data_IF_281043210315
#
_entry.id   IF_281043210315
#
_cell.length_a   1.000
_cell.length_b   1.000
_cell.length_c   1.000
_cell.angle_alpha   90.00
_cell.angle_beta   90.00
_cell.angle_gamma   90.00
#
_symmetry.space_group_name_H-M   'P 1'
#
loop_
_entity.id
_entity.type
_entity.pdbx_description
1 polymer ?
#
# COMPACT_ATOMS: atom_id res chain seq x y z
N UNK A 1 4.75 10.43 15.10
CA UNK A 1 3.45 9.83 14.47
C UNK A 1 3.78 7.92 14.11
N UNK A 2 3.13 7.23 14.34
CA UNK A 2 3.03 6.32 14.26
C UNK A 2 3.20 5.30 12.75
N UNK A 3 2.31 5.78 11.92
CA UNK A 3 2.56 5.21 10.86
C UNK A 3 3.67 5.48 9.55
N UNK A 4 4.57 6.51 10.26
CA UNK A 4 5.77 6.80 9.52
C UNK A 4 7.01 5.79 10.65
N UNK A 5 7.03 5.01 11.34
CA UNK A 5 7.75 4.07 11.84
C UNK A 5 7.59 2.82 11.46
N UNK A 6 6.37 2.68 10.69
CA UNK A 6 5.82 1.43 9.99
C UNK A 6 5.43 1.30 8.38
N UNK A 7 6.08 1.94 8.19
CA UNK A 7 5.75 2.73 6.51
C UNK A 7 5.88 1.53 5.30
N UNK A 8 6.71 0.50 5.67
CA UNK A 8 6.84 -0.82 5.14
C UNK A 8 5.81 -1.64 5.52
N UNK A 9 5.28 -2.11 6.57
CA UNK A 9 4.11 -2.54 6.80
C UNK A 9 2.37 -2.07 6.42
N UNK A 10 2.18 -1.62 5.17
CA UNK A 10 0.90 -1.45 5.01
C UNK A 10 0.44 -2.36 4.00
N UNK A 11 -0.86 -2.46 4.39
CA UNK A 11 -1.88 -3.44 3.51
C UNK A 11 -3.25 -2.62 3.05
N UNK A 12 -3.36 -2.76 1.65
CA UNK A 12 -3.95 -2.28 0.43
C UNK A 12 -5.49 -3.22 0.75
N UNK A 13 -6.84 -2.66 0.60
CA UNK A 13 -7.89 -3.30 0.62
C UNK A 13 -7.96 -3.86 -0.60
N UNK A 14 -8.42 -5.56 -0.74
CA UNK A 14 -7.75 -6.48 -2.03
C UNK A 14 -8.89 -6.07 -3.22
N UNK A 15 -10.05 -5.26 -3.04
CA UNK A 15 -10.82 -4.64 -3.76
C UNK A 15 -10.26 -3.74 -4.64
N UNK A 16 -9.34 -2.76 -4.01
CA UNK A 16 -8.73 -1.52 -4.45
C UNK A 16 -6.86 -1.90 -4.97
N UNK A 17 -6.62 -3.12 -5.27
CA UNK A 17 -5.23 -3.24 -5.59
C UNK A 17 -4.73 -3.43 -7.23
N UNK A 18 -4.15 -2.78 -7.82
CA UNK A 18 -4.37 -2.74 -9.32
C UNK A 18 -4.18 -4.44 -9.71
N UNK A 19 -4.18 -4.90 -9.41
CA UNK A 19 -4.49 -6.58 -9.48
C UNK A 19 -4.91 -7.29 -8.86
N UNK A 20 -6.67 -7.32 -8.18
CA UNK A 20 -7.13 -7.51 -7.66
C UNK A 20 -6.93 -9.13 -7.51
N UNK A 21 -7.48 -9.39 -6.45
CA UNK A 21 -7.39 -11.26 -6.51
C UNK A 21 -9.31 -11.62 -6.72
N UNK A 22 -8.95 -13.08 -7.18
CA UNK A 22 -10.36 -13.59 -7.95
C UNK A 22 -11.44 -13.16 -6.43
N UNK A 23 -12.96 -12.58 -6.84
CA UNK A 23 -13.65 -12.19 -6.25
C UNK A 23 -14.64 -13.34 -5.44
N UNK A 24 -13.93 -13.18 -4.01
CA UNK A 24 -14.31 -14.65 -3.19
C UNK A 24 -15.96 -13.91 -2.78
N UNK A 25 -16.36 -14.90 -1.86
CA UNK A 25 -17.57 -14.42 -1.00
C UNK A 25 -17.48 -12.64 -0.48
N UNK A 26 -18.61 -12.19 -0.76
CA UNK A 26 -18.74 -10.99 -0.08
C UNK A 26 -18.33 -10.78 0.95
N UNK A 27 -17.79 -9.79 1.49
CA UNK A 27 -17.32 -9.65 3.23
C UNK A 27 -18.69 -9.32 3.79
N UNK A 28 -19.34 -10.19 4.71
CA UNK A 28 -20.22 -9.30 5.68
C UNK A 28 -20.19 -8.34 7.25
N UNK A 29 -18.86 -9.04 7.16
CA UNK A 29 -18.53 -7.88 8.48
C UNK A 29 -16.77 -7.72 7.82
N UNK A 30 -16.35 -6.73 9.04
CA UNK A 30 -14.54 -5.65 8.49
C UNK A 30 -13.60 -6.68 8.67
N UNK A 31 -13.63 -7.63 9.53
CA UNK A 31 -13.17 -8.90 9.98
C UNK A 31 -12.78 -10.09 8.42
N UNK A 32 -13.75 -9.76 7.65
CA UNK A 32 -13.42 -10.41 6.41
C UNK A 32 -13.57 -9.83 5.15
N UNK A 33 -13.06 -8.43 5.28
CA UNK A 33 -12.42 -8.00 4.37
C UNK A 33 -11.12 -8.06 3.92
N UNK A 34 -10.99 -8.62 2.85
CA UNK A 34 -9.59 -8.90 2.32
C UNK A 34 -8.57 -7.75 2.17
N UNK A 35 -7.01 -7.90 2.57
CA UNK A 35 -6.06 -6.77 2.16
C UNK A 35 -5.38 -7.86 2.01
N UNK A 36 -4.11 -6.63 0.89
CA UNK A 36 -3.18 -7.31 0.00
C UNK A 36 -1.84 -6.63 1.57
N UNK A 37 -0.86 -7.28 1.49
CA UNK A 37 0.52 -6.65 2.29
C UNK A 37 1.50 -6.06 1.32
N UNK A 38 2.44 -4.67 1.46
CA UNK A 38 3.18 -4.72 0.72
C UNK A 38 4.54 -5.19 0.26
N UNK A 39 4.80 -6.04 1.42
CA UNK A 39 5.68 -7.10 1.34
C UNK A 39 5.09 -8.45 1.60
N UNK A 40 5.32 -9.19 0.87
CA UNK A 40 4.59 -10.65 0.85
C UNK A 40 4.52 -11.19 2.37
N UNK A 41 3.75 -11.63 2.56
CA UNK A 41 3.28 -11.94 3.87
C UNK A 41 3.82 -14.04 4.02
N UNK A 42 3.56 -14.30 2.86
CA UNK A 42 4.17 -15.79 2.95
C UNK A 42 5.16 -16.05 2.29
N UNK A 43 6.08 -16.79 2.84
CA UNK A 43 7.61 -17.53 3.03
C UNK A 43 6.99 -18.63 1.40
N UNK A 44 6.12 -19.07 1.25
CA UNK A 44 5.65 -19.84 -0.02
C UNK A 44 4.92 -19.53 -0.84
N UNK A 45 5.51 -20.16 -2.06
CA UNK A 45 5.13 -19.43 -3.63
C UNK A 45 3.32 -20.22 -3.76
N UNK A 46 3.41 -21.03 -3.13
CA UNK A 46 1.77 -21.72 -3.64
C UNK A 46 1.10 -21.51 -2.41
N UNK A 47 0.78 -20.60 -1.42
CA UNK A 47 -0.42 -19.95 -0.86
C UNK A 47 -1.34 -19.34 -2.09
N UNK A 48 -2.10 -19.89 -2.38
CA UNK A 48 -3.85 -19.09 -3.34
C UNK A 48 -4.40 -18.10 -2.63
N UNK A 49 -3.59 -18.17 -0.86
CA UNK A 49 -4.57 -17.15 -0.13
C UNK A 49 -3.60 -16.22 0.43
N UNK A 50 -3.27 -15.18 -0.72
CA UNK A 50 -2.37 -13.62 -0.62
C UNK A 50 -3.01 -12.63 0.20
N UNK A 51 -4.32 -12.99 1.02
CA UNK A 51 -5.07 -11.91 1.81
C UNK A 51 -4.75 -11.83 3.06
N UNK A 52 -4.48 -11.01 3.78
CA UNK A 52 -4.96 -10.52 4.99
C UNK A 52 -5.92 -10.22 5.15
N UNK A 53 -6.26 -10.31 6.85
CA UNK A 53 -7.67 -9.87 7.41
C UNK A 53 -7.57 -9.14 8.63
N UNK A 54 -8.11 -7.74 9.03
CA UNK A 54 -8.70 -7.27 10.48
C UNK A 54 -8.94 -8.45 11.09
N UNK A 55 -7.86 -8.34 12.61
CA UNK A 55 -7.87 -9.40 13.65
C UNK A 55 -9.16 -8.46 14.47
N UNK A 56 -9.61 -9.83 14.71
CA UNK A 56 -10.80 -9.38 15.91
C UNK A 56 -11.09 -8.63 16.95
N UNK A 57 -9.78 -8.32 17.41
CA UNK A 57 -9.38 -7.68 18.97
C UNK A 57 -9.41 -6.20 18.32
N UNK A 58 -8.87 -5.56 16.86
CA UNK A 58 -9.00 -4.54 16.20
C UNK A 58 -9.97 -3.48 16.90
N UNK A 59 -10.18 -2.62 17.05
CA UNK A 59 -10.95 -1.32 16.88
C UNK A 59 -11.73 -1.26 15.37
N UNK A 60 -11.19 -1.92 14.42
CA UNK A 60 -11.59 -1.50 13.23
C UNK A 60 -12.36 -2.93 12.41
N UNK A 61 -12.28 -3.40 13.82
CA UNK A 61 -13.53 -4.84 13.77
C UNK A 61 -14.98 -4.87 13.49
N UNK A 62 -14.95 -3.72 14.23
CA UNK A 62 -16.84 -3.82 14.58
C UNK A 62 -17.13 -2.33 13.34
N UNK A 63 -16.51 -1.93 12.26
CA UNK A 63 -17.35 -1.38 11.20
C UNK A 63 -17.70 -2.00 10.53
N UNK A 64 -18.43 -1.27 9.62
CA UNK A 64 -19.07 -2.02 8.30
C UNK A 64 -18.13 -2.19 6.91
N UNK A 65 -17.99 -3.71 6.29
CA UNK A 65 -17.31 -3.48 5.57
C UNK A 65 -17.39 -2.52 4.77
N UNK A 66 -17.77 -1.52 4.46
CA UNK A 66 -18.03 -0.12 3.47
C UNK A 66 -17.42 1.01 4.18
N UNK A 67 -16.96 0.64 5.46
CA UNK A 67 -16.01 2.01 6.02
C UNK A 67 -14.92 1.34 6.58
N UNK A 68 -14.16 0.07 5.62
CA UNK A 68 -13.11 -0.50 5.79
C UNK A 68 -12.33 0.48 5.41
N UNK A 69 -10.90 1.16 5.44
CA UNK A 69 -10.08 1.94 5.07
C UNK A 69 -9.59 1.52 3.90
N UNK A 70 -9.06 2.04 2.76
CA UNK A 70 -7.97 2.12 1.69
C UNK A 70 -6.74 1.02 1.56
N UNK A 71 -6.07 1.87 2.68
CA UNK A 71 -4.94 1.76 3.52
C UNK A 71 -4.92 1.33 5.45
N UNK A 72 -4.54 0.05 5.61
CA UNK A 72 -4.24 -0.01 7.07
C UNK A 72 -2.78 0.26 6.93
N UNK A 73 -2.05 0.37 8.00
CA UNK A 73 -0.71 0.27 8.83
C UNK A 73 -0.54 -0.43 9.96
N UNK A 74 0.10 -1.46 9.86
CA UNK A 74 -0.45 -2.56 11.08
C UNK A 74 0.90 -2.72 11.67
N UNK A 75 1.18 -3.51 13.21
CA UNK A 75 1.95 -3.95 13.53
C UNK A 75 3.16 -5.18 13.28
N UNK A 76 2.40 -6.19 13.05
CA UNK A 76 2.54 -7.76 12.94
C UNK A 76 1.17 -8.29 12.04
N UNK A 77 1.35 -9.49 11.88
CA UNK A 77 0.30 -10.52 11.16
C UNK A 77 0.69 -11.68 12.15
N UNK A 78 -0.54 -12.06 12.58
CA UNK A 78 -0.65 -13.42 13.09
C UNK A 78 -1.38 -14.58 12.67
N UNK A 79 -0.91 -15.91 12.97
CA UNK A 79 -1.69 -16.76 11.99
C UNK A 79 -1.71 -17.65 13.29
N UNK A 80 -3.39 -17.74 13.53
CA UNK A 80 -3.54 -19.09 14.32
C UNK A 80 -3.01 -20.70 13.86
N UNK A 81 -2.50 -21.10 14.73
CA UNK A 81 -2.41 -22.52 15.33
C UNK A 81 -3.67 -23.34 14.12
N UNK A 82 -2.70 -24.11 13.35
CA UNK A 82 -3.87 -25.18 12.49
C UNK A 82 -4.76 -25.76 13.84
N UNK A 83 -6.43 -25.79 13.58
CA UNK A 83 -6.97 -26.55 14.96
C UNK A 83 -7.33 -28.05 14.02
N UNK A 84 -6.65 -29.01 15.28
CA UNK A 84 -6.89 -30.17 15.20
C UNK A 84 -8.43 -30.68 15.01
N UNK A 85 -9.73 -29.85 14.61
CA UNK A 85 -10.77 -30.49 14.46
C UNK A 85 -11.29 -29.94 13.18
N UNK A 86 -10.44 -29.24 12.53
CA UNK A 86 -9.92 -28.80 10.96
C UNK A 86 -9.24 -28.56 10.28
N UNK A 87 -8.19 -30.14 10.26
CA UNK A 87 -6.86 -30.16 9.68
C UNK A 87 -6.63 -29.47 8.08
N UNK A 88 -7.72 -28.99 7.69
CA UNK A 88 -7.28 -28.96 5.96
C UNK A 88 -7.76 -27.39 5.83
N UNK A 89 -8.21 -26.72 7.07
CA UNK A 89 -8.61 -25.28 7.14
C UNK A 89 -7.42 -24.98 7.43
N UNK A 90 -6.51 -24.14 6.86
CA UNK A 90 -5.59 -23.24 6.54
C UNK A 90 -6.11 -21.55 7.49
N UNK A 91 -5.48 -21.40 8.25
CA UNK A 91 -5.74 -20.64 9.09
C UNK A 91 -5.55 -19.22 8.46
N UNK A 92 -6.35 -18.23 8.32
CA UNK A 92 -5.81 -16.51 8.00
C UNK A 92 -5.15 -15.95 8.71
N UNK A 93 -4.19 -15.40 7.71
CA UNK A 93 -3.12 -14.60 8.40
C UNK A 93 -4.22 -13.23 9.23
N UNK A 94 -4.04 -12.67 9.94
CA UNK A 94 -4.82 -11.69 10.48
C UNK A 94 -3.51 -10.40 10.79
N UNK A 95 -3.78 -8.93 10.81
CA UNK A 95 -3.13 -8.48 11.00
C UNK A 95 -3.53 -7.36 12.11
N UNK A 96 -2.97 -7.05 13.18
CA UNK A 96 -2.96 -5.91 14.49
C UNK A 96 -3.36 -4.67 13.68
N UNK A 97 -4.04 -4.08 13.27
CA UNK A 97 -4.26 -2.61 12.97
C UNK A 97 -3.78 -1.73 13.32
N UNK A 98 -2.70 -0.66 12.92
CA UNK A 98 -2.50 0.30 14.21
C UNK A 98 -3.26 1.28 13.59
N UNK A 99 -3.27 1.69 12.69
CA UNK A 99 -4.13 3.31 11.99
C UNK A 99 -4.28 3.02 10.54
N UNK A 100 -5.40 3.72 10.10
CA UNK A 100 -5.75 3.54 8.90
C UNK A 100 -5.31 5.14 8.36
N UNK A 101 -5.21 4.81 7.01
CA UNK A 101 -4.28 6.03 6.17
C UNK A 101 -4.62 5.89 4.92
N UNK A 102 -4.55 7.60 4.37
CA UNK A 102 -4.99 7.47 2.88
C UNK A 102 -3.52 7.77 1.94
N UNK A 103 -3.87 7.48 0.60
CA UNK A 103 -2.68 7.10 -0.05
C UNK A 103 -2.18 8.78 -0.35
N UNK A 104 -2.80 9.89 0.23
CA UNK A 104 -1.80 10.57 -0.21
C UNK A 104 -0.84 11.34 1.58
N UNK A 105 -1.45 10.46 2.80
CA UNK A 105 -0.75 10.82 3.72
C UNK A 105 0.70 9.18 3.16
N UNK A 106 0.02 8.19 3.17
CA UNK A 106 1.30 7.14 2.06
C UNK A 106 1.93 8.19 1.87
N UNK A 107 1.97 8.91 0.28
CA UNK A 107 3.02 9.29 -0.14
C UNK A 107 3.61 10.57 0.35
N UNK A 108 3.04 11.11 1.52
CA UNK A 108 3.76 11.86 1.64
C UNK A 108 4.66 11.35 3.15
N UNK A 109 4.65 10.36 3.72
CA UNK A 109 5.33 9.44 4.85
C UNK A 109 6.59 8.69 3.94
N UNK A 110 6.22 8.34 3.05
CA UNK A 110 6.90 7.47 1.98
C UNK A 110 8.09 8.45 1.73
N UNK A 111 7.82 10.04 0.86
CA UNK A 111 8.69 10.53 0.21
C UNK A 111 10.35 10.65 0.77
N UNK A 112 11.32 10.14 0.22
CA UNK A 112 12.35 10.47 0.47
C UNK A 112 12.98 8.67 0.71
N UNK A 113 12.11 7.57 0.63
CA UNK A 113 11.70 6.50 0.96
C UNK A 113 11.92 5.75 -0.89
N UNK A 114 12.67 4.51 -0.52
CA UNK A 114 12.98 3.95 -1.63
C UNK A 114 11.33 3.18 -2.16
N UNK A 115 10.48 3.17 -1.35
CA UNK A 115 8.71 2.68 -1.39
C UNK A 115 8.02 3.61 -2.09
N UNK A 116 8.51 4.90 -2.48
CA UNK A 116 7.34 5.83 -3.24
C UNK A 116 8.71 6.59 -4.66
N UNK A 117 7.70 5.50 -5.56
CA UNK A 117 8.34 5.57 -7.06
C UNK A 117 7.71 6.72 -8.02
N UNK A 118 7.85 7.37 -9.10
CA UNK A 118 7.33 8.05 -9.50
C UNK A 118 6.94 8.40 -10.75
N UNK A 119 5.89 7.94 -11.48
CA UNK A 119 5.47 7.78 -13.15
C UNK A 119 5.82 8.63 -13.64
N UNK A 120 5.73 8.69 -15.01
CA UNK A 120 5.65 9.73 -15.94
C UNK A 120 4.66 11.23 -15.92
N UNK A 121 4.88 12.31 -15.85
CA UNK A 121 3.94 13.37 -15.70
C UNK A 121 3.17 13.24 -16.88
N UNK A 122 1.44 13.82 -15.87
CA UNK A 122 0.25 13.44 -16.66
C UNK A 122 -0.06 14.40 -16.93
N UNK A 123 0.59 15.65 -16.59
CA UNK A 123 0.20 16.73 -17.41
C UNK A 123 1.48 17.62 -17.00
N UNK A 124 2.06 19.08 -18.36
CA UNK A 124 2.50 19.39 -18.52
C UNK A 124 2.83 20.27 -17.64
N UNK A 125 4.25 20.57 -17.06
CA UNK A 125 4.32 21.12 -16.14
C UNK A 125 5.12 22.95 -16.03
N UNK A 126 5.10 23.71 -15.57
CA UNK A 126 4.95 24.88 -15.33
C UNK A 126 6.93 25.06 -15.07
N UNK A 127 7.51 25.90 -15.62
CA UNK A 127 8.94 26.19 -15.60
C UNK A 127 9.15 26.87 -14.29
N UNK A 128 9.98 26.81 -13.61
CA UNK A 128 10.01 27.77 -12.08
C UNK A 128 11.71 28.34 -12.15
N UNK A 129 12.20 28.18 -13.64
CA UNK A 129 13.29 28.67 -13.46
C UNK A 129 13.45 29.38 -14.76
N UNK A 130 14.32 30.54 -14.99
CA UNK A 130 14.77 30.85 -16.11
C UNK A 130 15.54 30.50 -16.98
N UNK A 131 16.34 29.12 -16.73
CA UNK A 131 17.60 28.21 -17.13
C UNK A 131 16.47 27.03 -17.81
N UNK A 132 15.38 26.87 -17.26
CA UNK A 132 14.67 25.33 -17.76
C UNK A 132 15.05 24.54 -16.96
N UNK A 133 15.63 24.14 -15.79
CA UNK A 133 16.17 22.83 -15.00
C UNK A 133 15.49 22.87 -14.16
N UNK A 134 14.37 23.45 -13.59
CA UNK A 134 13.33 23.12 -12.71
C UNK A 134 11.86 23.88 -13.54
N UNK A 135 11.60 22.09 -12.75
CA UNK A 135 9.58 22.45 -13.49
C UNK A 135 8.68 21.92 -12.71
N UNK A 136 7.72 22.13 -12.68
CA UNK A 136 6.31 21.78 -11.32
C UNK A 136 5.69 21.02 -12.37
N UNK A 137 5.84 19.68 -11.91
CA UNK A 137 4.60 18.94 -12.55
C UNK A 137 3.92 17.94 -12.03
N UNK A 138 2.80 17.36 -12.45
CA UNK A 138 1.82 16.37 -11.56
C UNK A 138 1.79 15.20 -12.19
N UNK A 139 2.52 14.44 -11.53
CA UNK A 139 2.88 12.46 -11.28
C UNK A 139 1.76 12.11 -10.23
N UNK A 140 1.80 10.85 -10.99
CA UNK A 140 0.99 9.72 -9.96
C UNK A 140 2.20 8.97 -9.07
N UNK A 141 2.17 9.32 -8.07
CA UNK A 141 3.10 7.99 -7.35
C UNK A 141 2.73 6.71 -7.32
N UNK A 142 3.74 5.89 -7.19
CA UNK A 142 3.21 4.24 -7.05
C UNK A 142 4.27 4.11 -5.64
N UNK A 143 3.42 3.31 -4.47
CA UNK A 143 3.57 2.80 -3.24
C UNK A 143 4.79 1.05 -3.63
N UNK A 144 5.50 0.86 -3.44
CA UNK A 144 6.19 -0.43 -4.07
C UNK A 144 7.05 -1.41 -2.53
N UNK A 145 7.07 -2.37 -2.85
CA UNK A 145 8.45 -3.02 -2.25
C UNK A 145 9.53 -3.47 -2.96
N UNK A 146 10.69 -2.99 -2.28
CA UNK A 146 11.65 -2.55 -3.07
C UNK A 146 12.10 -3.97 -3.20
N UNK A 147 12.89 -4.46 -4.66
CA UNK A 147 13.33 -5.62 -5.46
C UNK A 147 12.03 -6.21 -6.31
N UNK A 148 11.08 -5.83 -5.91
CA UNK A 148 9.65 -6.68 -7.18
C UNK A 148 9.84 -5.93 -8.36
N UNK A 149 9.61 -6.23 -9.23
CA UNK A 149 8.70 -6.13 -10.87
C UNK A 149 7.39 -5.91 -10.72
N UNK A 150 7.04 -4.98 -9.55
CA UNK A 150 5.17 -5.28 -9.97
C UNK A 150 5.23 -3.92 -10.27
N UNK A 151 3.67 -3.64 -10.72
CA UNK A 151 3.46 -2.06 -11.22
C UNK A 151 3.57 -1.29 -9.95
N UNK A 152 3.22 -1.89 -8.79
CA UNK A 152 2.53 -0.87 -7.27
C UNK A 152 1.61 -0.53 -6.90
N UNK A 153 1.20 -0.08 -6.18
CA UNK A 153 0.11 0.83 -5.63
C UNK A 153 -0.27 2.22 -5.89
N UNK A 154 -0.74 2.50 -7.22
CA UNK A 154 -1.20 3.92 -7.33
C UNK A 154 -1.47 4.81 -6.20
N UNK A 155 -0.45 5.78 -5.98
CA UNK A 155 -1.60 6.98 -4.90
C UNK A 155 -2.09 7.62 -5.41
N UNK A 156 -2.50 8.73 -4.93
CA UNK A 156 -3.51 10.03 -5.40
C UNK A 156 -2.01 10.80 -6.05
N UNK A 157 -3.11 11.37 -7.19
CA UNK A 157 -2.18 12.68 -8.07
C UNK A 157 -1.21 13.56 -7.35
N UNK A 158 -0.22 13.80 -7.12
CA UNK A 158 -0.01 14.98 -6.75
C UNK A 158 1.14 16.26 -7.47
N UNK A 159 1.32 17.57 -7.06
CA UNK A 159 2.18 18.54 -7.58
C UNK A 159 3.35 18.28 -7.15
N UNK A 160 4.56 17.53 -8.03
CA UNK A 160 6.02 17.83 -7.54
C UNK A 160 7.01 18.82 -8.42
N UNK A 161 8.11 19.38 -7.75
CA UNK A 161 8.87 19.88 -8.30
C UNK A 161 10.07 18.72 -8.68
N UNK A 162 10.24 19.23 -10.35
CA UNK A 162 11.33 18.03 -10.99
C UNK A 162 12.68 19.00 -11.02
N UNK A 163 14.18 18.45 -11.25
CA UNK A 163 14.99 19.53 -11.14
C UNK A 163 15.62 18.84 -12.19
N UNK A 164 16.86 19.08 -13.11
CA UNK A 164 17.15 18.34 -14.48
C UNK A 164 18.35 18.31 -13.74
N UNK A 165 19.10 17.05 -13.79
CA UNK A 165 20.28 16.91 -13.21
C UNK A 165 21.23 16.21 -14.46
N UNK A 166 22.76 16.34 -14.31
CA UNK A 166 23.20 15.99 -15.09
C UNK A 166 23.67 14.65 -15.22
N UNK A 167 23.30 13.73 -16.38
CA UNK A 167 23.71 12.53 -15.96
C UNK A 167 22.47 11.77 -15.72
N UNK A 168 21.87 12.22 -15.05
CA UNK A 168 20.37 11.61 -14.54
C UNK A 168 19.27 11.79 -14.89
N UNK A 169 19.30 13.08 -15.82
CA UNK A 169 17.77 13.45 -16.32
C UNK A 169 16.69 14.17 -15.14
N UNK A 170 15.79 14.40 -15.53
CA UNK A 170 14.57 15.05 -14.28
C UNK A 170 14.72 13.92 -12.92
N UNK A 171 15.04 14.53 -11.85
CA UNK A 171 14.88 14.00 -10.18
C UNK A 171 13.85 14.81 -10.35
N UNK A 172 13.14 14.10 -9.25
CA UNK A 172 12.18 14.91 -8.05
C UNK A 172 13.28 15.74 -7.46
N UNK A 173 12.75 16.65 -6.72
CA UNK A 173 12.93 17.32 -5.53
C UNK A 173 12.28 16.75 -4.54
N UNK A 174 12.33 16.70 -3.46
CA UNK A 174 11.87 16.12 -2.37
C UNK A 174 11.34 17.84 -1.66
#
# INVERSE_FOLDING_TARGET
MVAAGFIDHVAIRADLAPIPPPAGRKPSRAIEVQYLTLFPSHARRDDDDKSVYIHPSSPLAHRSPKECPEYIVYSHLQRAAPSATTPDRIPRARMHALVDVSGGQLAALAKGTPLLQYGKPIKEGKQLDKLGLEKECWVVPYLRAEGKNDMGWPLPARKVVQKKVLGKGWVIQG
#
